data_IF_777658923878
#
_entry.id   IF_777658923878
#
_cell.length_a   1.000
_cell.length_b   1.000
_cell.length_c   1.000
_cell.angle_alpha   90.00
_cell.angle_beta   90.00
_cell.angle_gamma   90.00
#
_symmetry.space_group_name_H-M   'P 1'
#
loop_
_entity.id
_entity.type
_entity.pdbx_description
1 polymer ?
#
# COMPACT_ATOMS: atom_id res chain seq x y z
N UNK A 1 16.07 20.84 40.03
CA UNK A 1 14.81 19.75 39.68
C UNK A 1 14.27 20.27 38.52
N UNK A 2 14.06 21.52 38.32
CA UNK A 2 13.64 21.86 37.28
C UNK A 2 14.06 21.58 35.60
N UNK A 3 15.11 21.46 35.62
CA UNK A 3 16.39 21.26 34.50
C UNK A 3 16.14 19.84 34.50
N UNK A 4 15.81 18.84 35.14
CA UNK A 4 15.97 17.65 35.18
C UNK A 4 14.83 17.17 34.74
N UNK A 5 13.54 17.36 35.06
CA UNK A 5 12.42 17.19 34.58
C UNK A 5 12.38 17.55 32.75
N UNK A 6 12.94 18.41 32.87
CA UNK A 6 12.57 19.06 31.38
C UNK A 6 13.65 18.13 30.34
N UNK A 7 14.94 17.54 31.17
CA UNK A 7 15.52 17.09 30.29
C UNK A 7 14.70 15.20 30.17
N UNK A 8 14.21 14.78 31.17
CA UNK A 8 13.08 13.44 31.35
C UNK A 8 12.25 13.63 30.32
N UNK A 9 11.68 14.91 30.05
CA UNK A 9 10.30 15.01 29.03
C UNK A 9 11.43 14.97 27.59
N UNK A 10 12.59 15.44 27.63
CA UNK A 10 13.05 15.53 25.97
C UNK A 10 12.92 14.55 25.28
N UNK A 11 13.69 13.02 26.39
CA UNK A 11 14.30 11.98 26.24
C UNK A 11 13.01 11.11 25.74
N UNK A 12 12.05 11.21 26.30
CA UNK A 12 10.80 10.27 26.47
C UNK A 12 9.79 11.24 25.40
N UNK A 13 10.00 12.53 25.22
CA UNK A 13 9.78 12.50 23.56
C UNK A 13 10.48 12.22 22.13
N UNK A 14 12.09 12.19 22.65
CA UNK A 14 12.42 11.40 21.43
C UNK A 14 12.46 9.91 20.76
N UNK A 15 11.80 9.26 22.50
CA UNK A 15 11.86 7.47 22.39
C UNK A 15 10.60 7.52 21.85
N UNK A 16 9.25 8.44 21.18
CA UNK A 16 8.05 8.14 21.01
C UNK A 16 8.18 8.50 19.34
N UNK A 17 9.54 9.43 19.00
CA UNK A 17 9.36 10.34 17.59
C UNK A 17 10.09 8.77 16.78
N UNK A 18 10.83 7.79 17.29
CA UNK A 18 11.38 6.95 16.71
C UNK A 18 10.43 5.78 16.08
N UNK A 19 8.95 6.15 15.51
CA UNK A 19 8.30 5.31 14.94
C UNK A 19 8.59 5.78 13.34
N UNK A 20 9.53 4.98 12.47
CA UNK A 20 10.01 5.62 11.05
C UNK A 20 8.44 5.91 10.69
N UNK A 21 8.24 6.85 10.05
CA UNK A 21 7.82 7.01 9.29
C UNK A 21 7.84 6.37 7.49
N UNK A 22 8.47 5.03 7.87
CA UNK A 22 8.20 3.89 6.65
C UNK A 22 6.69 3.32 5.85
N UNK A 23 5.86 3.48 7.19
CA UNK A 23 4.33 2.75 6.27
C UNK A 23 4.09 3.43 5.19
N UNK A 24 4.23 4.66 5.22
CA UNK A 24 3.92 5.33 3.50
C UNK A 24 4.62 4.67 2.47
N UNK A 25 6.11 4.68 2.91
CA UNK A 25 6.99 4.23 1.95
C UNK A 25 6.51 2.36 1.58
N UNK A 26 6.02 1.52 2.62
CA UNK A 26 5.54 0.13 2.79
C UNK A 26 4.17 -0.07 1.73
N UNK A 27 3.56 0.98 2.06
CA UNK A 27 2.00 0.56 1.69
C UNK A 27 2.57 1.37 0.15
N UNK A 28 3.44 2.06 -0.51
CA UNK A 28 3.73 2.70 -1.83
C UNK A 28 4.60 1.72 -2.59
N UNK A 29 4.88 0.87 -1.96
CA UNK A 29 5.72 -0.42 -2.56
C UNK A 29 4.39 -1.60 -2.97
N UNK A 30 3.90 -1.45 -1.70
CA UNK A 30 2.51 -2.62 -2.07
C UNK A 30 2.22 -2.26 -3.14
N UNK A 31 1.32 -1.17 -2.88
CA UNK A 31 0.53 -0.70 -4.19
C UNK A 31 1.27 -0.74 -5.57
N UNK A 32 2.30 -0.77 -5.52
CA UNK A 32 3.27 -0.71 -6.91
C UNK A 32 3.20 -2.10 -7.26
N UNK A 33 3.76 -2.96 -6.65
CA UNK A 33 3.26 -4.67 -6.54
C UNK A 33 2.09 -4.87 -7.15
N UNK A 34 1.09 -4.79 -6.70
CA UNK A 34 -0.21 -5.18 -7.08
C UNK A 34 -0.34 -4.78 -8.57
N UNK A 35 -0.32 -3.25 -8.71
CA UNK A 35 -0.22 -2.84 -10.07
C UNK A 35 0.58 -3.76 -10.99
N UNK A 36 2.08 -3.77 -10.82
CA UNK A 36 2.71 -4.74 -11.73
C UNK A 36 1.98 -5.83 -11.82
N UNK A 37 1.36 -6.67 -10.80
CA UNK A 37 0.86 -7.73 -11.04
C UNK A 37 -0.51 -7.81 -11.59
N UNK A 38 -1.21 -6.92 -11.95
CA UNK A 38 -2.67 -6.79 -12.92
C UNK A 38 -2.12 -6.19 -14.23
N UNK A 39 -1.37 -5.99 -14.37
CA UNK A 39 -0.41 -5.40 -15.48
C UNK A 39 -0.94 -6.74 -16.06
N UNK A 40 0.30 -7.18 -15.79
CA UNK A 40 1.04 -8.37 -16.18
C UNK A 40 -0.27 -9.69 -16.31
N UNK A 41 -1.15 -9.50 -15.79
CA UNK A 41 -2.45 -10.07 -15.78
C UNK A 41 -3.34 -9.87 -17.14
N UNK A 42 -3.80 -8.96 -17.28
CA UNK A 42 -3.99 -8.16 -18.17
C UNK A 42 -3.33 -8.43 -19.40
N UNK A 43 -2.25 -7.98 -19.40
CA UNK A 43 -0.86 -8.71 -20.98
C UNK A 43 -1.15 -9.68 -21.37
N UNK A 44 -1.16 -10.68 -19.95
CA UNK A 44 -1.24 -12.29 -20.54
C UNK A 44 -2.83 -12.62 -21.03
N UNK A 45 -4.12 -12.06 -21.06
CA UNK A 45 -5.16 -11.91 -21.61
C UNK A 45 -5.72 -10.96 -23.07
N UNK A 46 -3.84 -10.56 -23.39
CA UNK A 46 -3.98 -9.51 -24.44
C UNK A 46 -4.68 -8.30 -24.37
N UNK A 47 -4.61 -7.88 -23.35
CA UNK A 47 -5.30 -6.28 -22.63
C UNK A 47 -4.40 -5.56 -21.80
N UNK A 48 -4.33 -4.61 -22.36
CA UNK A 48 -3.56 -3.20 -21.43
C UNK A 48 -4.68 -3.09 -20.33
N UNK A 49 -3.76 -2.96 -19.25
CA UNK A 49 -4.39 -2.37 -17.92
C UNK A 49 -4.87 -1.18 -17.90
N UNK A 50 -5.79 -0.45 -17.59
CA UNK A 50 -5.73 1.03 -17.39
C UNK A 50 -6.63 1.31 -18.92
N UNK A 51 -6.66 1.10 -20.25
CA UNK A 51 -6.98 0.93 -21.60
C UNK A 51 -8.60 0.54 -21.67
N UNK A 52 -9.31 -0.35 -20.76
CA UNK A 52 -10.21 -1.60 -20.81
C UNK A 52 -10.97 -1.02 -20.51
N UNK A 53 -12.53 -0.28 -21.00
CA UNK A 53 -13.15 -0.18 -20.30
C UNK A 53 -14.07 -0.76 -19.45
N UNK A 54 -14.82 -0.64 -18.41
CA UNK A 54 -15.25 -1.27 -17.16
C UNK A 54 -16.03 -2.37 -17.38
N UNK A 55 -17.28 -2.16 -18.68
CA UNK A 55 -18.07 -2.84 -19.02
C UNK A 55 -17.51 -3.83 -19.79
N UNK A 56 -16.57 -3.81 -20.56
CA UNK A 56 -15.61 -4.77 -21.60
C UNK A 56 -14.95 -5.66 -19.99
N UNK A 57 -14.55 -4.87 -19.17
CA UNK A 57 -13.42 -5.94 -17.82
C UNK A 57 -14.75 -6.82 -17.39
N UNK A 58 -15.53 -6.47 -16.78
CA UNK A 58 -16.73 -7.08 -16.68
C UNK A 58 -17.35 -8.13 -17.19
N UNK A 59 -17.59 -8.24 -18.70
CA UNK A 59 -17.81 -8.97 -19.74
C UNK A 59 -16.96 -9.75 -19.49
N UNK A 60 -15.50 -9.90 -19.87
CA UNK A 60 -14.55 -10.59 -19.91
C UNK A 60 -14.55 -11.55 -18.70
N UNK A 61 -14.64 -12.51 -18.29
CA UNK A 61 -14.14 -13.66 -17.46
C UNK A 61 -12.85 -13.18 -16.54
N UNK A 62 -11.78 -12.99 -17.39
CA UNK A 62 -10.09 -13.04 -17.22
C UNK A 62 -9.78 -11.55 -16.65
N UNK A 63 -10.29 -10.55 -17.26
CA UNK A 63 -10.28 -9.72 -16.45
C UNK A 63 -10.82 -8.85 -15.28
N UNK A 64 -12.11 -9.35 -15.55
CA UNK A 64 -12.72 -9.00 -14.20
C UNK A 64 -12.11 -9.95 -12.89
N UNK A 65 -11.43 -11.17 -13.23
CA UNK A 65 -10.74 -11.59 -12.18
C UNK A 65 -9.45 -11.06 -11.84
N UNK A 66 -8.89 -10.27 -12.46
CA UNK A 66 -7.52 -10.13 -12.64
C UNK A 66 -7.84 -8.62 -11.84
N UNK A 67 -8.83 -7.78 -11.84
CA UNK A 67 -9.16 -6.54 -11.53
C UNK A 67 -9.66 -6.85 -10.48
N UNK A 68 -10.27 -7.77 -10.02
CA UNK A 68 -11.23 -8.24 -8.34
C UNK A 68 -9.44 -8.29 -7.81
N UNK A 69 -8.90 -9.26 -8.16
CA UNK A 69 -7.77 -9.86 -7.45
C UNK A 69 -6.78 -8.28 -7.20
N UNK A 70 -6.44 -7.59 -8.20
CA UNK A 70 -6.33 -6.25 -7.86
C UNK A 70 -6.57 -5.45 -6.64
N UNK A 71 -8.07 -5.59 -6.47
CA UNK A 71 -8.84 -4.66 -5.33
C UNK A 71 -8.71 -5.20 -4.08
N UNK A 72 -8.02 -6.13 -4.16
CA UNK A 72 -8.46 -7.43 -2.60
C UNK A 72 -6.49 -7.14 -2.32
N UNK A 73 -5.74 -7.09 -3.51
CA UNK A 73 -4.28 -6.78 -2.91
C UNK A 73 -4.15 -5.28 -2.29
N UNK A 74 -4.66 -4.31 -3.38
CA UNK A 74 -4.71 -2.91 -2.77
C UNK A 74 -5.17 -2.76 -1.62
N UNK A 75 -6.40 -3.75 -0.67
CA UNK A 75 -7.09 -3.44 0.58
C UNK A 75 -5.86 -3.88 1.20
N UNK A 76 -5.18 -5.00 1.06
CA UNK A 76 -4.37 -5.19 1.96
C UNK A 76 -3.11 -4.92 2.34
N UNK A 77 -2.90 -3.65 1.67
CA UNK A 77 -1.97 -2.68 1.17
C UNK A 77 -2.30 -1.87 2.65
N UNK A 78 -3.72 -1.65 3.27
CA UNK A 78 -3.81 -0.29 4.07
C UNK A 78 -3.21 -1.22 5.42
N UNK A 79 -2.94 -1.98 5.53
CA UNK A 79 -1.60 -2.74 6.67
C UNK A 79 -0.32 -2.55 6.81
N UNK A 80 0.08 -2.60 5.81
CA UNK A 80 1.40 -1.72 5.61
C UNK A 80 1.24 -0.02 5.25
N UNK A 81 0.23 0.62 5.36
CA UNK A 81 0.27 1.84 5.39
C UNK A 81 -0.24 2.64 6.61
N UNK A 82 -0.67 1.64 8.31
CA UNK A 82 -0.89 1.44 9.43
C UNK A 82 -0.06 1.57 10.15
N UNK A 83 0.61 -0.21 10.22
CA UNK A 83 1.58 -0.42 10.59
C UNK A 83 3.06 0.05 10.80
N UNK A 84 3.11 -0.02 11.91
CA UNK A 84 4.43 1.27 12.41
C UNK A 84 5.70 0.30 12.41
N UNK A 85 6.48 0.28 10.66
CA UNK A 85 7.44 0.07 10.68
C UNK A 85 8.70 0.53 11.06
N UNK A 86 9.70 -0.11 11.32
CA UNK A 86 10.90 0.24 11.88
C UNK A 86 11.64 1.17 10.56
#
# INVERSE_FOLDING_TARGET
MVAQKIWSLMLVGLLIASSANAGPIAAGICYAGCAGVTVACFAAAGFTFGTVPGAVIAATPALAACNAAFGICEASCIAALVVPVP
#
